data_IF_360654487459
#
_entry.id   IF_360654487459
#
_cell.length_a   1.000
_cell.length_b   1.000
_cell.length_c   1.000
_cell.angle_alpha   90.00
_cell.angle_beta   90.00
_cell.angle_gamma   90.00
#
_symmetry.space_group_name_H-M   'P 1'
#
loop_
_entity.id
_entity.type
_entity.pdbx_description
1 polymer ?
#
# COMPACT_ATOMS: atom_id res chain seq x y z
N UNK A 1 -9.04 -69.61 36.99
CA UNK A 1 -8.04 -68.45 37.40
C UNK A 1 -8.33 -67.52 36.62
N UNK A 2 -8.80 -66.48 38.03
CA UNK A 2 -9.00 -64.80 37.64
C UNK A 2 -7.58 -64.38 36.92
N UNK A 3 -7.30 -64.09 35.42
CA UNK A 3 -6.56 -62.65 35.28
C UNK A 3 -7.61 -61.41 34.45
N UNK A 4 -8.23 -61.11 35.56
CA UNK A 4 -8.85 -59.52 34.93
C UNK A 4 -8.24 -58.58 35.67
N UNK A 5 -7.97 -58.10 34.88
CA UNK A 5 -8.21 -56.48 34.72
C UNK A 5 -7.53 -55.43 35.78
N UNK A 6 -6.54 -55.79 36.33
CA UNK A 6 -5.34 -54.60 36.43
C UNK A 6 -4.60 -53.79 35.77
N UNK A 7 -5.33 -52.77 34.99
CA UNK A 7 -5.12 -52.26 34.16
C UNK A 7 -3.59 -51.72 34.20
N UNK A 8 -2.48 -51.66 33.50
CA UNK A 8 -1.52 -50.94 33.47
C UNK A 8 -1.81 -49.44 34.03
N UNK A 9 -1.26 -48.78 35.55
CA UNK A 9 -1.37 -47.74 35.64
C UNK A 9 -1.04 -46.44 34.89
N UNK A 10 0.01 -46.20 33.82
CA UNK A 10 0.49 -45.88 32.49
C UNK A 10 -0.73 -45.40 32.07
N UNK A 11 -1.67 -46.64 31.13
CA UNK A 11 -2.58 -46.79 30.70
C UNK A 11 -3.78 -45.85 31.54
N UNK A 12 -4.26 -46.24 32.63
CA UNK A 12 -5.41 -45.74 33.17
C UNK A 12 -5.44 -44.33 33.21
N UNK A 13 -3.81 -44.02 33.48
CA UNK A 13 -3.19 -42.04 33.94
C UNK A 13 -3.98 -41.42 32.66
N UNK A 14 -3.36 -41.97 31.43
CA UNK A 14 -3.60 -41.43 30.69
C UNK A 14 -5.09 -41.78 29.45
N UNK A 15 -5.58 -42.87 29.23
CA UNK A 15 -6.49 -43.42 28.55
C UNK A 15 -7.38 -43.96 29.63
N UNK A 16 -7.93 -43.77 30.74
CA UNK A 16 -8.77 -44.00 31.23
C UNK A 16 -10.03 -43.66 31.56
N UNK A 17 -10.08 -42.41 31.07
CA UNK A 17 -11.52 -41.72 30.53
C UNK A 17 -11.35 -41.21 28.83
N UNK A 18 -12.30 -41.31 28.15
CA UNK A 18 -12.33 -40.66 26.77
C UNK A 18 -12.16 -39.22 26.62
N UNK A 19 -12.17 -38.62 27.88
CA UNK A 19 -12.04 -36.71 27.98
C UNK A 19 -10.13 -36.64 28.07
N UNK A 20 -9.52 -38.08 29.07
CA UNK A 20 -8.57 -37.93 29.57
C UNK A 20 -7.64 -38.32 28.38
N UNK A 21 -8.59 -39.33 27.34
CA UNK A 21 -7.87 -39.90 25.88
C UNK A 21 -7.38 -38.53 24.98
N UNK A 22 -8.59 -38.05 25.37
CA UNK A 22 -8.54 -36.71 24.22
C UNK A 22 -7.54 -35.58 24.90
N UNK A 23 -7.92 -35.65 25.99
CA UNK A 23 -6.68 -34.49 26.75
C UNK A 23 -5.01 -35.17 26.74
N UNK A 24 -4.32 -36.14 26.48
CA UNK A 24 -3.57 -36.49 26.02
C UNK A 24 -3.10 -36.22 25.21
N UNK A 25 -3.84 -36.60 23.97
CA UNK A 25 -3.71 -36.73 22.44
C UNK A 25 -3.35 -34.93 22.16
N UNK A 26 -4.37 -34.41 22.80
CA UNK A 26 -4.11 -32.83 22.38
C UNK A 26 -2.49 -32.03 23.28
N UNK A 27 -2.53 -32.31 24.76
CA UNK A 27 -1.35 -32.37 25.13
C UNK A 27 0.13 -33.02 24.33
N UNK A 28 0.23 -34.35 23.85
CA UNK A 28 0.83 -34.44 22.89
C UNK A 28 1.10 -33.93 21.70
N UNK A 29 -0.10 -33.21 21.33
CA UNK A 29 0.29 -32.61 19.38
C UNK A 29 0.74 -30.90 20.10
N UNK A 30 0.24 -30.59 21.27
CA UNK A 30 0.62 -29.16 20.99
C UNK A 30 2.10 -28.94 21.94
N UNK A 31 2.25 -29.88 22.48
CA UNK A 31 4.13 -30.52 23.40
C UNK A 31 3.92 -29.77 24.48
N UNK A 32 2.81 -30.56 25.20
CA UNK A 32 2.51 -30.05 27.06
C UNK A 32 3.10 -30.95 27.40
N UNK A 33 3.45 -32.21 26.84
CA UNK A 33 3.99 -33.46 27.47
C UNK A 33 4.69 -34.22 25.99
N UNK A 34 5.63 -34.55 26.65
CA UNK A 34 6.39 -35.51 25.11
C UNK A 34 5.52 -36.72 25.14
N UNK A 35 5.58 -36.78 23.94
CA UNK A 35 4.69 -37.73 23.15
C UNK A 35 4.79 -39.47 23.74
N UNK A 36 6.33 -39.94 23.87
CA UNK A 36 7.26 -40.87 24.33
C UNK A 36 6.21 -41.37 25.90
N UNK A 37 6.50 -40.16 26.58
CA UNK A 37 5.42 -40.38 27.77
C UNK A 37 4.14 -41.39 28.09
N UNK A 38 3.21 -40.33 26.65
CA UNK A 38 2.02 -40.74 26.73
C UNK A 38 1.95 -42.77 25.46
N UNK A 39 2.84 -42.55 25.10
CA UNK A 39 3.00 -43.93 23.93
C UNK A 39 3.79 -45.13 24.17
N UNK A 40 4.66 -44.84 25.69
CA UNK A 40 4.90 -45.88 25.90
C UNK A 40 4.31 -47.10 26.69
N UNK A 41 3.16 -46.62 27.63
CA UNK A 41 2.57 -47.67 28.39
C UNK A 41 1.44 -48.11 27.06
N UNK A 42 1.24 -47.59 26.11
CA UNK A 42 0.34 -47.85 25.09
C UNK A 42 1.37 -49.24 24.01
N UNK A 43 2.41 -49.36 24.18
CA UNK A 43 3.07 -50.01 23.27
C UNK A 43 3.51 -51.42 23.79
N UNK A 44 3.24 -51.34 25.16
CA UNK A 44 3.04 -52.57 26.50
C UNK A 44 2.39 -53.44 26.49
N UNK A 45 1.21 -53.15 25.91
CA UNK A 45 -0.11 -53.28 25.58
C UNK A 45 -0.41 -54.23 24.18
N UNK A 46 -0.14 -53.64 22.82
CA UNK A 46 -0.24 -54.34 21.94
C UNK A 46 0.45 -53.70 21.02
N UNK A 47 1.34 -54.41 20.01
CA UNK A 47 2.66 -53.87 19.00
C UNK A 47 1.26 -52.36 17.81
N UNK A 48 0.39 -53.01 17.87
CA UNK A 48 -0.52 -52.49 16.36
C UNK A 48 -1.13 -50.90 17.46
N UNK A 49 -0.47 -50.60 18.56
CA UNK A 49 -1.16 -49.17 18.90
C UNK A 49 -0.20 -48.25 18.65
N UNK A 50 1.09 -49.05 18.39
CA UNK A 50 2.50 -48.19 18.02
C UNK A 50 2.31 -47.35 16.68
N UNK A 51 2.11 -48.03 15.50
CA UNK A 51 1.80 -47.29 14.18
C UNK A 51 0.70 -46.71 14.23
N UNK A 52 -0.54 -46.50 15.08
CA UNK A 52 -1.83 -45.48 14.98
C UNK A 52 -1.56 -44.60 15.33
N UNK A 53 -0.84 -44.53 16.69
CA UNK A 53 -0.14 -43.38 17.79
C UNK A 53 0.57 -42.28 16.80
N UNK A 54 1.87 -43.03 16.00
CA UNK A 54 2.71 -42.20 15.40
C UNK A 54 2.02 -42.09 14.37
N UNK A 55 1.56 -42.80 13.67
CA UNK A 55 0.79 -42.07 12.34
C UNK A 55 -0.35 -40.53 13.07
N UNK A 56 -1.15 -40.97 14.09
CA UNK A 56 -1.81 -39.30 14.45
C UNK A 56 -1.08 -38.27 14.89
N UNK A 57 0.82 -38.74 15.23
CA UNK A 57 1.12 -37.72 15.63
C UNK A 57 1.56 -37.12 14.73
N UNK A 58 1.98 -38.19 13.47
CA UNK A 58 2.89 -37.21 12.40
C UNK A 58 1.84 -36.29 11.79
N UNK A 59 0.46 -36.72 11.49
CA UNK A 59 -0.58 -36.25 10.57
C UNK A 59 -0.83 -35.00 11.31
N UNK A 60 -0.79 -34.81 12.72
CA UNK A 60 -1.73 -34.09 13.44
C UNK A 60 -0.41 -32.79 13.09
N UNK A 61 0.72 -32.88 13.76
CA UNK A 61 2.41 -31.96 13.35
C UNK A 61 2.11 -31.73 12.03
N UNK A 62 2.27 -32.30 11.08
CA UNK A 62 2.77 -32.00 9.79
C UNK A 62 1.75 -31.75 8.56
N UNK A 63 0.25 -32.05 8.87
CA UNK A 63 -1.17 -31.81 8.23
C UNK A 63 -1.91 -30.50 9.04
N UNK A 64 -2.09 -31.41 10.41
CA UNK A 64 -3.51 -30.18 10.52
C UNK A 64 -2.77 -28.96 11.24
N UNK A 65 -1.72 -29.08 11.68
CA UNK A 65 -0.89 -27.58 12.43
C UNK A 65 -0.82 -26.93 11.04
N UNK A 66 0.25 -27.38 9.78
CA UNK A 66 0.40 -26.77 8.93
C UNK A 66 -0.65 -26.19 8.36
N UNK A 67 -1.90 -26.74 7.58
CA UNK A 67 -2.91 -26.47 7.04
C UNK A 67 -3.55 -24.83 8.27
N UNK A 68 -3.71 -25.27 9.15
CA UNK A 68 -4.26 -24.23 10.22
C UNK A 68 -2.95 -22.88 10.10
N UNK A 69 -1.99 -23.13 9.93
CA UNK A 69 -0.87 -21.81 9.67
C UNK A 69 -1.22 -21.50 8.46
N UNK A 70 -1.22 -22.17 7.33
CA UNK A 70 -1.76 -21.90 6.04
C UNK A 70 -2.60 -20.90 5.96
N UNK A 71 -3.81 -21.01 6.23
CA UNK A 71 -5.13 -20.69 6.58
C UNK A 71 -5.28 -18.86 6.92
N UNK A 72 -3.42 -19.27 8.33
CA UNK A 72 -3.96 -17.60 8.68
C UNK A 72 -2.75 -16.82 7.93
N UNK A 73 -1.60 -17.72 7.75
CA UNK A 73 -0.88 -16.64 6.66
C UNK A 73 -1.94 -16.35 5.35
N UNK A 74 -2.27 -17.24 4.99
CA UNK A 74 -3.66 -16.43 3.46
C UNK A 74 -4.06 -15.72 4.05
N UNK A 75 -4.95 -15.47 5.23
CA UNK A 75 -6.01 -14.15 5.46
C UNK A 75 -4.85 -13.35 5.82
N UNK A 76 -3.44 -13.10 6.61
CA UNK A 76 -2.87 -12.32 6.42
C UNK A 76 -2.32 -11.29 5.41
N UNK A 77 -2.32 -11.97 4.35
CA UNK A 77 -1.62 -11.68 2.75
C UNK A 77 -2.51 -11.50 2.25
N UNK A 78 -3.68 -11.99 2.13
CA UNK A 78 -5.19 -10.92 1.66
C UNK A 78 -5.10 -9.88 2.40
N UNK A 79 -5.25 -9.96 3.64
CA UNK A 79 -5.81 -8.14 4.20
C UNK A 79 -4.65 -7.02 3.56
N UNK A 80 -3.52 -7.61 3.98
CA UNK A 80 -2.20 -6.84 3.26
C UNK A 80 -2.44 -6.13 2.06
N UNK A 81 -3.20 -6.89 1.17
CA UNK A 81 -3.30 -6.70 -0.35
C UNK A 81 -4.23 -5.95 -0.43
N UNK A 82 -5.47 -6.08 0.21
CA UNK A 82 -6.66 -5.68 0.08
C UNK A 82 -6.55 -4.22 -0.01
N UNK A 83 -5.85 -3.89 1.67
CA UNK A 83 -5.52 -2.67 2.32
C UNK A 83 -4.63 -1.80 1.16
N UNK A 84 -3.43 -2.43 0.04
CA UNK A 84 -2.75 -1.73 -0.74
C UNK A 84 -3.22 -1.29 -2.18
N UNK A 85 -4.64 -2.16 -1.97
CA UNK A 85 -5.76 -2.21 -3.77
C UNK A 85 -6.33 -0.77 -3.27
N UNK A 86 -7.20 -0.62 -2.15
CA UNK A 86 -7.81 0.24 -1.71
C UNK A 86 -7.39 1.68 -1.46
N UNK A 87 -6.04 1.85 -0.92
CA UNK A 87 -5.40 2.85 -0.95
C UNK A 87 -5.14 3.20 -2.40
N UNK A 88 -4.59 2.61 -3.37
CA UNK A 88 -4.54 3.29 -4.59
C UNK A 88 -5.89 3.42 -5.22
N UNK A 89 -6.83 3.08 -5.35
CA UNK A 89 -7.99 3.00 -5.66
C UNK A 89 -9.12 4.31 -5.24
N UNK A 90 -8.37 4.59 -4.14
CA UNK A 90 -8.58 5.87 -3.46
C UNK A 90 -7.92 7.39 -3.59
N UNK A 91 -6.52 7.21 -4.33
CA UNK A 91 -6.00 7.84 -5.24
C UNK A 91 -6.11 8.46 -5.90
N UNK A 92 -6.52 7.30 -6.85
CA UNK A 92 -7.18 7.72 -8.20
C UNK A 92 -8.43 8.21 -8.25
N UNK A 93 -9.64 8.20 -7.56
CA UNK A 93 -11.07 8.38 -7.13
C UNK A 93 -10.77 9.82 -6.56
N UNK A 94 -9.66 10.47 -5.95
CA UNK A 94 -9.07 11.33 -5.78
C UNK A 94 -9.14 12.23 -7.38
N UNK A 95 -7.84 11.55 -7.88
CA UNK A 95 -7.71 12.40 -9.14
C UNK A 95 -8.82 12.45 -9.94
N UNK A 96 -9.31 11.65 -10.31
CA UNK A 96 -10.65 11.91 -10.96
C UNK A 96 -11.30 12.63 -10.81
N UNK A 97 -11.81 13.15 -9.43
CA UNK A 97 -12.90 13.53 -9.09
C UNK A 97 -12.31 15.78 -9.62
N UNK A 98 -10.75 15.22 -9.25
CA UNK A 98 -10.15 17.10 -9.21
C UNK A 98 -9.96 17.30 -10.72
N UNK A 99 -9.60 16.11 -11.33
CA UNK A 99 -9.84 16.50 -12.90
C UNK A 99 -11.40 16.45 -13.32
N UNK A 100 -12.23 16.24 -13.31
CA UNK A 100 -13.99 16.76 -13.44
C UNK A 100 -13.85 17.83 -13.03
N UNK A 101 -13.63 18.17 -11.85
CA UNK A 101 -13.63 19.88 -10.95
C UNK A 101 -13.23 20.88 -12.14
N UNK A 102 -11.72 20.25 -12.29
CA UNK A 102 -10.77 21.09 -13.02
C UNK A 102 -11.19 21.19 -14.58
N UNK A 103 -11.62 20.27 -15.52
CA UNK A 103 -12.78 20.23 -16.45
C UNK A 103 -13.95 20.90 -16.39
N UNK A 104 -14.53 20.98 -15.35
CA UNK A 104 -15.54 21.86 -15.03
C UNK A 104 -15.34 23.59 -15.17
N UNK A 105 -14.45 24.05 -14.70
CA UNK A 105 -13.91 25.45 -14.44
C UNK A 105 -13.23 25.86 -16.03
N UNK A 106 -12.52 24.75 -16.76
CA UNK A 106 -12.11 25.20 -18.04
C UNK A 106 -13.27 25.54 -18.70
N UNK A 107 -14.28 24.97 -18.53
CA UNK A 107 -15.79 25.14 -19.08
C UNK A 107 -16.29 26.20 -19.37
N UNK A 108 -16.13 26.55 -18.00
CA UNK A 108 -16.64 28.00 -17.58
C UNK A 108 -16.13 29.37 -17.66
N UNK A 109 -14.25 28.71 -18.18
CA UNK A 109 -13.83 30.19 -18.68
C UNK A 109 -13.95 30.08 -20.23
N UNK A 110 -13.53 28.88 -20.70
CA UNK A 110 -13.95 29.13 -22.57
C UNK A 110 -14.78 29.65 -22.84
N UNK A 111 -15.53 31.04 -23.08
CA UNK A 111 -16.82 31.40 -22.91
C UNK A 111 -17.17 31.18 -24.68
N UNK A 112 -16.20 31.59 -25.51
CA UNK A 112 -16.39 31.51 -27.00
C UNK A 112 -16.24 29.98 -27.39
N UNK A 113 -16.16 29.00 -26.45
CA UNK A 113 -16.22 27.55 -26.64
C UNK A 113 -14.79 27.06 -28.07
N UNK A 114 -13.61 27.79 -27.66
CA UNK A 114 -12.70 27.38 -28.95
C UNK A 114 -12.20 25.93 -27.97
N UNK A 115 -12.40 25.52 -27.21
CA UNK A 115 -11.47 24.48 -26.53
C UNK A 115 -10.50 24.97 -26.14
N UNK A 116 -9.79 26.05 -25.65
CA UNK A 116 -8.32 27.54 -25.22
C UNK A 116 -9.36 27.88 -24.34
N UNK A 117 -8.30 28.53 -23.60
CA UNK A 117 -8.80 30.22 -23.24
C UNK A 117 -7.51 31.40 -22.93
N UNK A 118 -7.88 31.95 -23.52
CA UNK A 118 -7.04 33.72 -23.59
C UNK A 118 -6.55 34.18 -22.83
N UNK A 119 -5.74 34.86 -22.54
CA UNK A 119 -5.29 35.79 -21.11
C UNK A 119 -6.42 36.59 -20.87
N UNK A 120 -6.83 36.88 -22.30
CA UNK A 120 -8.39 37.36 -21.85
C UNK A 120 -9.51 37.53 -21.12
N UNK A 121 -9.76 36.24 -21.54
CA UNK A 121 -10.82 35.22 -20.93
C UNK A 121 -10.38 34.83 -19.62
N UNK A 122 -9.65 34.31 -19.02
CA UNK A 122 -9.08 34.68 -17.76
C UNK A 122 -8.95 35.54 -17.25
N UNK A 123 -8.39 36.55 -17.26
CA UNK A 123 -8.44 37.98 -16.57
C UNK A 123 -10.24 38.38 -16.35
N UNK A 124 -10.89 38.20 -17.43
CA UNK A 124 -12.59 38.29 -17.47
C UNK A 124 -13.18 37.31 -16.29
N UNK A 125 -13.01 35.73 -16.35
CA UNK A 125 -13.06 35.50 -15.62
C UNK A 125 -12.71 35.35 -13.93
N UNK A 126 -11.19 35.73 -13.70
CA UNK A 126 -10.53 36.18 -12.79
C UNK A 126 -11.32 37.29 -11.91
N UNK A 127 -12.03 38.07 -12.91
CA UNK A 127 -12.91 39.48 -11.69
C UNK A 127 -14.53 38.89 -11.52
N UNK A 128 -14.14 37.60 -11.38
CA UNK A 128 -15.26 36.35 -10.23
C UNK A 128 -15.25 36.40 -9.27
N UNK A 129 -15.42 36.81 -7.89
CA UNK A 129 -15.18 36.59 -6.80
C UNK A 129 -14.83 34.91 -6.28
N UNK A 130 -15.73 34.07 -6.82
CA UNK A 130 -15.53 32.88 -7.14
C UNK A 130 -14.50 31.83 -7.27
N UNK A 131 -14.41 32.44 -8.47
CA UNK A 131 -12.82 31.63 -8.77
C UNK A 131 -11.65 32.24 -7.90
N UNK A 132 -11.38 34.11 -8.19
CA UNK A 132 -10.47 34.16 -6.89
C UNK A 132 -10.84 33.88 -5.67
N UNK A 133 -11.69 33.02 -4.94
CA UNK A 133 -11.57 32.34 -3.84
C UNK A 133 -11.05 31.11 -4.01
N UNK A 134 -11.38 30.56 -4.95
CA UNK A 134 -11.03 28.95 -5.12
C UNK A 134 -9.19 29.05 -6.01
N UNK A 135 -8.64 29.83 -6.36
CA UNK A 135 -7.63 30.10 -6.48
C UNK A 135 -6.83 30.81 -5.56
N UNK A 136 -7.27 31.46 -4.81
CA UNK A 136 -6.30 31.66 -3.34
C UNK A 136 -6.72 30.50 -2.76
N UNK A 137 -8.04 29.82 -2.57
CA UNK A 137 -7.66 28.55 -1.95
C UNK A 137 -6.61 26.97 -2.57
N UNK A 138 -6.38 27.66 -3.35
CA UNK A 138 -5.26 26.68 -3.82
C UNK A 138 -4.26 27.44 -3.95
N UNK A 139 -3.78 28.74 -2.94
CA UNK A 139 -2.27 29.03 -2.60
C UNK A 139 -2.11 30.09 -4.16
N UNK A 140 -3.01 30.57 -4.93
CA UNK A 140 -2.59 31.54 -5.70
C UNK A 140 -3.44 32.65 -5.88
N UNK A 141 -2.14 33.80 -6.12
CA UNK A 141 -2.65 35.61 -6.00
C UNK A 141 -3.44 35.48 -7.29
N UNK A 142 -4.77 36.46 -7.25
CA UNK A 142 -5.18 36.99 -8.27
C UNK A 142 -4.33 38.16 -8.91
N UNK A 143 -3.32 38.49 -8.04
CA UNK A 143 -2.66 39.53 -8.77
C UNK A 143 -1.40 39.29 -9.49
N UNK A 144 -1.39 37.60 -9.50
CA UNK A 144 -0.47 37.16 -10.25
C UNK A 144 -0.67 35.88 -11.63
N UNK A 145 -2.04 36.24 -12.21
CA UNK A 145 -2.66 35.84 -13.01
C UNK A 145 -1.83 35.87 -14.02
N UNK A 146 -1.08 36.97 -15.03
CA UNK A 146 -0.13 36.73 -16.04
C UNK A 146 0.46 35.84 -15.92
N UNK A 147 1.45 35.96 -14.91
CA UNK A 147 2.78 34.66 -14.18
C UNK A 147 2.36 33.28 -14.13
N UNK A 148 0.95 33.19 -13.85
CA UNK A 148 0.11 32.03 -13.72
C UNK A 148 -0.04 31.30 -15.13
N UNK A 149 -0.87 32.62 -16.04
CA UNK A 149 -1.12 31.71 -17.45
C UNK A 149 0.34 31.63 -18.54
N UNK A 150 1.62 32.31 -17.81
CA UNK A 150 2.95 32.18 -18.67
C UNK A 150 3.27 31.01 -18.04
N UNK A 151 2.69 30.03 -16.72
CA UNK A 151 3.28 28.99 -16.37
C UNK A 151 2.71 27.96 -16.74
N UNK A 152 1.68 28.03 -17.15
CA UNK A 152 0.46 27.16 -17.43
C UNK A 152 0.52 26.77 -19.10
N UNK A 153 0.93 27.93 -19.56
CA UNK A 153 1.09 27.90 -21.19
C UNK A 153 2.92 27.81 -21.57
N UNK A 154 2.52 26.05 -21.23
CA UNK A 154 4.07 25.59 -21.71
C UNK A 154 4.72 25.54 -23.20
N UNK A 155 4.03 25.50 -24.25
CA UNK A 155 4.04 25.59 -25.69
C UNK A 155 4.73 27.24 -25.44
N UNK A 156 4.10 27.72 -25.09
CA UNK A 156 3.94 29.72 -25.48
C UNK A 156 2.97 29.88 -26.95
N UNK A 157 2.31 29.41 -27.03
CA UNK A 157 0.84 29.97 -27.94
C UNK A 157 0.25 30.92 -27.67
N UNK A 158 0.49 31.58 -26.25
CA UNK A 158 -0.63 32.92 -26.04
C UNK A 158 -2.36 32.07 -25.34
N UNK A 159 -2.13 30.83 -25.63
CA UNK A 159 -3.49 30.01 -25.46
C UNK A 159 -3.30 29.05 -24.35
N UNK A 160 -4.20 28.75 -23.43
CA UNK A 160 -4.23 27.62 -22.53
C UNK A 160 -5.24 26.18 -23.08
N UNK A 161 -4.63 25.48 -23.34
CA UNK A 161 -5.10 24.22 -24.04
C UNK A 161 -6.01 23.50 -22.22
N UNK A 162 -7.08 22.70 -22.76
CA UNK A 162 -7.58 22.36 -21.72
C UNK A 162 -6.42 21.12 -21.11
N UNK A 163 -5.48 20.28 -21.61
CA UNK A 163 -4.54 19.72 -20.83
C UNK A 163 -3.34 20.42 -20.15
N UNK A 164 -2.98 21.47 -20.71
CA UNK A 164 -1.88 22.35 -20.26
C UNK A 164 -2.96 22.85 -19.16
N UNK A 165 -4.11 23.55 -19.22
CA UNK A 165 -4.64 24.02 -17.87
C UNK A 165 -4.30 22.34 -16.83
N UNK A 166 -4.89 21.56 -16.93
CA UNK A 166 -5.25 20.28 -16.23
C UNK A 166 -3.91 20.40 -15.28
N UNK A 167 -2.57 19.96 -16.27
CA UNK A 167 -1.43 19.64 -16.01
C UNK A 167 -0.91 21.31 -15.07
N UNK A 168 -0.68 22.05 -15.37
CA UNK A 168 -0.63 23.20 -14.85
C UNK A 168 -1.19 23.69 -13.33
N UNK A 169 -2.16 23.54 -12.87
CA UNK A 169 -3.00 23.20 -11.92
C UNK A 169 -2.90 22.33 -10.99
N UNK A 170 -2.39 21.02 -12.16
CA UNK A 170 -1.87 19.32 -10.68
C UNK A 170 -0.38 19.56 -10.51
N UNK A 171 0.36 20.72 -11.09
CA UNK A 171 1.92 21.12 -10.69
C UNK A 171 1.81 22.03 -9.56
N UNK A 172 0.82 23.27 -9.43
CA UNK A 172 0.68 24.14 -8.47
C UNK A 172 -0.35 23.98 -7.29
N UNK A 173 -1.06 22.67 -7.37
CA UNK A 173 -1.25 22.18 -6.31
C UNK A 173 -0.64 21.56 -5.24
N UNK A 174 0.49 20.72 -5.86
CA UNK A 174 1.34 20.09 -5.74
C UNK A 174 2.19 21.05 -4.23
N UNK A 175 2.87 20.39 -2.94
CA UNK A 175 3.87 20.69 -2.65
C UNK A 175 4.91 20.06 -3.18
N UNK A 176 6.23 21.01 -3.39
CA UNK A 176 7.86 20.04 -4.35
C UNK A 176 7.51 18.66 -3.46
N UNK A 177 7.61 17.45 -4.00
CA UNK A 177 7.88 16.55 -3.69
C UNK A 177 9.50 16.32 -3.20
N UNK A 178 10.14 15.54 -2.26
CA UNK A 178 11.15 15.82 -2.09
C UNK A 178 12.21 15.46 -3.16
N UNK A 179 11.62 14.28 -3.97
CA UNK A 179 12.13 14.24 -5.32
C UNK A 179 12.58 15.21 -6.39
N UNK A 180 11.25 15.92 -6.02
CA UNK A 180 11.63 17.04 -7.06
C UNK A 180 12.48 18.24 -6.35
N UNK A 181 12.55 18.52 -5.71
CA UNK A 181 13.66 18.96 -5.08
C UNK A 181 15.13 18.40 -5.41
N UNK A 182 15.10 17.30 -5.30
CA UNK A 182 16.87 16.34 -5.80
C UNK A 182 16.54 16.48 -7.02
N UNK A 183 15.78 16.68 -7.80
CA UNK A 183 15.90 16.78 -9.49
C UNK A 183 16.63 18.20 -9.47
N UNK A 184 15.47 19.36 -8.87
CA UNK A 184 16.34 20.77 -9.23
C UNK A 184 17.92 20.51 -8.74
N UNK A 185 18.13 20.07 -7.33
CA UNK A 185 19.02 19.81 -6.99
C UNK A 185 20.38 19.69 -7.94
N UNK A 186 20.36 18.35 -8.18
CA UNK A 186 20.85 17.63 -9.16
C UNK A 186 21.05 18.37 -10.73
N UNK A 187 19.93 19.52 -11.02
CA UNK A 187 20.23 20.32 -12.50
C UNK A 187 20.73 21.62 -12.15
N UNK A 188 20.97 21.72 -11.00
CA UNK A 188 21.72 23.29 -10.81
C UNK A 188 22.87 22.69 -10.74
N UNK A 189 23.39 21.18 -10.13
CA UNK A 189 24.86 21.11 -9.95
C UNK A 189 25.55 21.23 -11.50
N UNK A 190 24.49 20.80 -12.29
CA UNK A 190 24.58 20.08 -13.95
C UNK A 190 25.12 21.97 -14.43
N UNK A 191 24.26 22.60 -14.38
CA UNK A 191 24.44 23.87 -14.80
C UNK A 191 25.69 24.71 -14.03
N UNK A 192 25.71 24.75 -12.65
CA UNK A 192 27.27 25.48 -12.47
C UNK A 192 28.69 24.22 -13.14
N UNK A 193 28.30 22.92 -13.56
CA UNK A 193 29.48 22.67 -13.80
C UNK A 193 29.49 23.21 -15.56
N UNK A 194 28.35 23.52 -16.61
CA UNK A 194 28.23 23.91 -17.47
C UNK A 194 28.74 25.56 -17.58
N UNK A 195 28.31 25.78 -16.28
CA UNK A 195 28.89 27.36 -16.55
C UNK A 195 30.81 27.21 -16.61
N UNK A 196 31.42 26.31 -15.13
CA UNK A 196 32.53 26.79 -15.20
C UNK A 196 33.64 26.10 -16.11
N UNK A 197 32.93 24.82 -17.21
CA UNK A 197 32.98 24.40 -18.65
C UNK A 197 33.22 26.13 -19.15
N UNK A 198 32.28 26.79 -19.43
CA UNK A 198 32.11 27.45 -20.38
C UNK A 198 33.13 28.86 -19.88
N UNK A 199 33.21 29.30 -18.43
CA UNK A 199 34.18 30.09 -18.43
C UNK A 199 35.69 29.78 -18.19
N UNK A 200 36.27 28.66 -18.42
CA UNK A 200 37.24 28.09 -18.94
C UNK A 200 37.68 28.12 -20.22
N UNK A 201 36.83 27.61 -20.79
CA UNK A 201 36.64 28.41 -22.31
C UNK A 201 36.82 29.56 -22.79
N UNK A 202 36.04 30.16 -21.76
CA UNK A 202 36.18 31.85 -22.73
C UNK A 202 37.57 32.49 -21.69
N UNK A 203 38.38 31.88 -21.18
CA UNK A 203 39.85 32.50 -20.97
C UNK A 203 39.56 33.23 -19.54
N UNK A 204 38.60 33.31 -18.90
CA UNK A 204 38.50 33.85 -17.39
C UNK A 204 38.71 33.24 -16.32
N UNK A 205 39.98 33.09 -16.21
CA UNK A 205 40.84 32.76 -14.92
C UNK A 205 40.72 33.81 -14.22
N UNK A 206 40.84 33.36 -12.94
CA UNK A 206 40.76 34.57 -11.91
C UNK A 206 42.21 34.79 -11.27
#
# INVERSE_FOLDING_TARGET
EEHGAAGDPGVTRWFGTLLRSVYALVLSMLGGVSWHEVSDPLFQMHWSQAPLFFFYITFTILAVLNIITGVFVDNAVETAQTQREFLVQKEMEIKEKYVKEMRQFFGEMDQDGSGTVTLEEVKEYFDDLRVQSYFKALGIDPADTERLFHLIDDDGSGEISVDEFLDGCLRLKGSARSIDVHALMYECKRLEQRQDIMLRALGAEP
#
